data_IF_477356801656
#
_entry.id   IF_477356801656
#
_cell.length_a   1.000
_cell.length_b   1.000
_cell.length_c   1.000
_cell.angle_alpha   90.00
_cell.angle_beta   90.00
_cell.angle_gamma   90.00
#
_symmetry.space_group_name_H-M   'P 1'
#
loop_
_entity.id
_entity.type
_entity.pdbx_description
1 polymer ?
#
# COMPACT_ATOMS: atom_id res chain seq x y z
N UNK A 1 3.31 -6.18 0.53
CA UNK A 1 5.00 -5.52 0.89
C UNK A 1 5.18 -5.96 2.14
N UNK A 2 6.18 -5.96 2.25
CA UNK A 2 6.92 -6.57 3.67
C UNK A 2 7.17 -5.14 4.50
N UNK A 3 7.07 -4.94 5.91
CA UNK A 3 7.84 -4.34 6.41
C UNK A 3 9.73 -4.04 6.77
N UNK A 4 10.33 -2.91 6.82
CA UNK A 4 11.61 -2.91 6.54
C UNK A 4 12.15 -3.69 7.47
N UNK A 5 12.20 -4.12 8.84
CA UNK A 5 12.37 -5.42 9.75
C UNK A 5 11.92 -6.77 9.21
N UNK A 6 10.92 -6.86 8.14
CA UNK A 6 10.72 -8.31 7.36
C UNK A 6 9.63 -8.94 7.95
N UNK A 7 9.24 -8.60 8.98
CA UNK A 7 8.28 -9.24 10.43
C UNK A 7 6.81 -8.43 10.23
N UNK A 8 6.47 -8.01 9.14
CA UNK A 8 5.01 -7.16 9.02
C UNK A 8 5.08 -7.28 7.58
N UNK A 9 3.88 -7.75 7.12
CA UNK A 9 3.24 -7.59 5.71
C UNK A 9 1.89 -7.02 5.47
N UNK A 10 1.78 -5.93 5.03
CA UNK A 10 1.04 -4.87 3.91
C UNK A 10 0.19 -5.71 3.08
N UNK A 11 -1.15 -6.04 3.25
CA UNK A 11 -1.42 -6.33 2.70
C UNK A 11 -3.20 -5.53 1.86
N UNK A 12 -3.17 -5.09 0.75
CA UNK A 12 -4.28 -4.34 0.18
C UNK A 12 -5.02 -5.34 -0.53
N UNK A 13 -6.58 -5.18 0.37
CA UNK A 13 -7.54 -5.90 0.09
C UNK A 13 -8.79 -4.91 -1.33
N UNK A 14 -8.06 -5.63 -2.72
CA UNK A 14 -8.93 -5.34 -3.56
C UNK A 14 -10.39 -6.01 -3.55
N UNK A 15 -11.44 -5.26 -4.60
CA UNK A 15 -12.86 -5.98 -4.79
C UNK A 15 -13.10 -5.67 -5.99
N UNK A 16 -12.91 -6.88 -6.15
CA UNK A 16 -13.19 -6.88 -8.20
C UNK A 16 -14.50 -6.80 -8.37
N UNK A 17 -15.27 -8.26 -7.70
CA UNK A 17 -16.81 -7.60 -7.78
C UNK A 17 -17.66 -7.91 -6.63
N UNK A 18 -18.81 -7.01 -6.82
CA UNK A 18 -19.95 -6.79 -5.77
C UNK A 18 -21.58 -6.85 -6.88
N UNK A 19 -22.40 -7.63 -5.69
CA UNK A 19 -23.85 -7.98 -6.33
C UNK A 19 -24.22 -6.52 -6.88
N UNK A 20 -25.05 -6.70 -8.24
CA UNK A 20 -26.01 -5.89 -8.31
C UNK A 20 -26.01 -4.44 -7.27
N UNK A 21 -25.53 -3.67 -7.98
CA UNK A 21 -26.53 -2.36 -7.09
C UNK A 21 -25.91 -2.06 -5.64
N UNK A 22 -24.22 -2.57 -5.80
CA UNK A 22 -23.31 -2.72 -4.61
C UNK A 22 -22.01 -1.97 -5.04
N UNK A 23 -21.76 -0.91 -4.44
CA UNK A 23 -19.52 -0.76 -4.90
C UNK A 23 -18.98 -1.60 -4.24
N UNK A 24 -18.81 -1.95 -5.15
CA UNK A 24 -17.93 -3.08 -4.03
C UNK A 24 -16.38 -2.12 -3.78
N UNK A 25 -16.10 -2.41 -2.94
CA UNK A 25 -15.06 -0.98 -2.23
C UNK A 25 -14.06 -2.14 -0.67
N UNK A 26 -12.97 -1.58 -0.54
CA UNK A 26 -12.48 -1.71 0.20
C UNK A 26 -11.84 -0.20 1.56
N UNK A 27 -11.45 -0.54 2.59
CA UNK A 27 -11.25 0.60 3.49
C UNK A 27 -10.18 0.25 4.47
N UNK A 28 -9.51 -0.59 3.99
CA UNK A 28 -8.36 -1.13 5.19
C UNK A 28 -7.46 -2.01 4.48
N UNK A 29 -6.20 -1.57 4.79
CA UNK A 29 -5.00 -2.35 4.42
C UNK A 29 -5.05 -3.52 5.63
N UNK A 30 -5.01 -4.95 5.25
CA UNK A 30 -5.08 -5.77 5.83
C UNK A 30 -3.16 -6.37 6.37
N UNK A 31 -3.31 -6.33 8.04
CA UNK A 31 -1.64 -6.70 8.62
C UNK A 31 -1.68 -8.01 8.99
N UNK A 32 -0.71 -8.76 8.77
CA UNK A 32 0.15 -10.18 9.19
C UNK A 32 1.32 -10.05 9.74
N UNK A 33 1.24 -10.10 10.57
CA UNK A 33 2.67 -10.80 11.34
C UNK A 33 3.54 -11.99 10.73
N UNK A 34 4.59 -12.45 10.01
CA UNK A 34 5.25 -13.40 9.04
C UNK A 34 6.74 -13.42 10.14
N UNK A 35 7.38 -12.99 11.05
CA UNK A 35 8.03 -13.34 11.90
C UNK A 35 8.17 -14.76 12.28
N UNK A 36 7.05 -15.68 12.52
CA UNK A 36 7.18 -17.35 11.88
C UNK A 36 6.55 -17.51 10.68
N UNK A 37 7.25 -17.63 9.41
CA UNK A 37 6.54 -17.78 8.28
C UNK A 37 5.66 -19.23 8.57
N UNK A 38 6.13 -20.34 9.23
CA UNK A 38 4.79 -21.40 9.53
C UNK A 38 3.79 -21.10 10.08
N UNK A 39 3.67 -20.15 10.36
CA UNK A 39 2.54 -19.55 11.82
C UNK A 39 1.90 -17.68 11.77
N UNK A 40 1.45 -17.47 10.37
CA UNK A 40 1.05 -15.71 10.30
C UNK A 40 0.10 -16.19 11.35
N UNK A 41 0.02 -14.42 11.34
CA UNK A 41 -0.56 -13.46 12.52
C UNK A 41 -1.28 -13.11 11.75
N UNK A 42 -2.63 -13.00 11.64
CA UNK A 42 -3.14 -11.52 11.47
C UNK A 42 -3.59 -10.71 12.51
N UNK A 43 -3.18 -9.32 12.28
CA UNK A 43 -3.45 -8.29 13.22
C UNK A 43 -4.41 -7.07 13.02
N UNK A 44 -4.45 -6.18 13.78
CA UNK A 44 -5.48 -5.12 13.21
C UNK A 44 -5.67 -4.85 11.60
N UNK A 45 -6.22 -4.68 10.85
CA UNK A 45 -6.26 -3.54 9.83
C UNK A 45 -6.12 -2.32 10.01
N UNK A 46 -5.57 -1.88 9.23
CA UNK A 46 -5.40 0.29 9.22
C UNK A 46 -7.12 0.42 8.44
N UNK A 47 -7.64 1.23 8.90
CA UNK A 47 -8.50 1.79 8.30
C UNK A 47 -8.00 2.90 6.82
N UNK A 48 -8.40 2.89 6.12
CA UNK A 48 -8.05 3.98 4.53
C UNK A 48 -9.21 4.21 4.01
N UNK A 49 -8.73 5.25 3.20
CA UNK A 49 -10.15 5.60 2.28
C UNK A 49 -10.43 4.23 1.32
N UNK A 50 -11.87 4.55 0.70
CA UNK A 50 -12.24 3.95 -0.49
C UNK A 50 -11.53 3.40 -1.65
N UNK A 51 -11.58 2.40 -1.88
CA UNK A 51 -11.07 1.89 -3.71
C UNK A 51 -11.73 0.30 -3.68
N UNK A 52 -11.64 0.02 -4.88
CA UNK A 52 -12.07 -1.03 -5.72
C UNK A 52 -10.73 -1.42 -6.39
N UNK A 53 -11.16 -2.42 -7.46
CA UNK A 53 -10.53 -3.36 -8.38
C UNK A 53 -8.79 -3.35 -7.70
N UNK A 54 -7.46 -3.67 -8.45
CA UNK A 54 -6.58 -3.33 -8.11
C UNK A 54 -6.07 -2.03 -7.50
N UNK A 55 -5.57 -1.49 -6.18
CA UNK A 55 -5.17 -0.66 -5.42
C UNK A 55 -3.84 -1.44 -5.60
N UNK A 56 -2.89 0.09 -4.74
CA UNK A 56 -1.33 0.21 -5.31
C UNK A 56 -1.10 0.59 -4.12
N UNK A 57 -0.15 0.50 -3.42
CA UNK A 57 0.53 1.05 -2.27
C UNK A 57 2.27 1.26 -2.49
N UNK A 58 2.52 1.90 -1.41
CA UNK A 58 4.69 2.06 -1.65
C UNK A 58 4.79 2.46 -0.10
N UNK A 59 6.24 2.25 -0.14
CA UNK A 59 7.18 2.13 1.09
C UNK A 59 7.92 3.49 0.89
N UNK A 60 7.97 4.41 1.91
CA UNK A 60 8.87 5.12 1.95
C UNK A 60 10.67 5.00 2.01
N UNK A 61 11.36 5.11 1.44
CA UNK A 61 13.00 4.33 1.30
C UNK A 61 13.44 4.36 2.59
N UNK A 62 13.27 5.03 3.96
CA UNK A 62 13.44 5.39 5.38
C UNK A 62 12.82 3.68 5.70
N UNK A 63 11.75 3.72 5.73
CA UNK A 63 10.90 2.69 5.91
C UNK A 63 9.63 3.01 6.72
N UNK A 64 9.35 4.15 7.18
CA UNK A 64 8.55 4.89 7.96
C UNK A 64 7.17 5.46 7.49
N UNK A 65 6.88 5.30 6.70
CA UNK A 65 5.58 5.82 5.79
C UNK A 65 5.13 4.86 4.66
N UNK A 66 3.93 4.92 4.89
CA UNK A 66 2.94 3.45 3.71
C UNK A 66 2.11 4.53 2.54
N UNK A 67 2.08 5.16 1.32
CA UNK A 67 1.43 5.59 0.99
C UNK A 67 0.40 4.53 0.02
N UNK A 68 -1.36 5.03 0.43
CA UNK A 68 -2.31 3.75 -0.30
C UNK A 68 -2.95 4.77 -1.29
N UNK A 69 -2.91 4.10 -2.08
CA UNK A 69 -4.29 4.86 -2.86
C UNK A 69 -5.69 4.59 -2.91
N UNK A 70 -6.37 5.73 -2.76
CA UNK A 70 -7.56 5.49 -1.86
C UNK A 70 -8.41 5.83 -3.77
N UNK A 71 -8.88 5.22 -4.76
CA UNK A 71 -8.90 5.06 -5.85
C UNK A 71 -10.68 5.46 -6.07
N UNK A 72 -11.80 5.17 -5.36
CA UNK A 72 -13.11 5.73 -4.83
C UNK A 72 -13.11 7.34 -4.09
N UNK A 73 -12.12 7.64 -3.08
CA UNK A 73 -12.57 8.57 -2.34
C UNK A 73 -11.14 9.99 -3.11
N UNK A 74 -11.07 9.40 -4.25
CA UNK A 74 -10.02 10.25 -5.01
C UNK A 74 -8.71 11.19 -4.22
N UNK A 75 -8.17 9.94 -3.29
CA UNK A 75 -7.34 10.44 -2.31
C UNK A 75 -6.06 9.30 -2.13
N UNK A 76 -4.96 10.11 -1.46
CA UNK A 76 -3.72 9.02 -1.06
C UNK A 76 -3.97 9.34 0.79
N UNK A 77 -3.59 7.71 1.17
CA UNK A 77 -4.06 8.04 2.81
C UNK A 77 -2.37 7.48 2.96
N UNK A 78 -2.05 8.40 3.97
CA UNK A 78 0.07 8.07 4.53
C UNK A 78 -0.35 7.89 6.27
N UNK A 79 0.45 6.51 5.55
CA UNK A 79 0.41 5.98 7.51
C UNK A 79 1.65 5.41 7.36
N UNK A 80 1.76 5.69 9.01
CA UNK A 80 2.75 5.91 9.83
C UNK A 80 3.21 4.21 10.15
N UNK A 81 3.67 3.72 9.74
CA UNK A 81 4.78 2.15 9.93
C UNK A 81 4.66 1.76 11.58
N UNK A 82 4.83 2.61 11.91
CA UNK A 82 5.47 2.42 13.50
C UNK A 82 4.28 1.96 14.22
N UNK A 83 3.52 2.93 14.04
CA UNK A 83 2.24 3.47 14.98
C UNK A 83 1.42 2.73 14.22
N UNK A 84 1.54 2.48 13.07
CA UNK A 84 0.17 1.89 12.49
C UNK A 84 -1.00 2.17 12.33
N UNK A 85 -0.85 3.73 12.27
CA UNK A 85 -1.79 5.00 11.88
C UNK A 85 -1.72 5.69 11.01
N UNK A 86 -2.86 6.16 10.19
CA UNK A 86 -3.03 7.43 9.08
C UNK A 86 -2.73 8.25 10.02
N UNK A 87 -1.52 8.95 9.24
CA UNK A 87 -1.65 10.07 9.65
C UNK A 87 -1.61 11.68 8.97
N UNK A 88 -2.36 11.07 7.86
CA UNK A 88 -2.84 12.19 6.66
C UNK A 88 -3.76 11.42 5.57
N UNK A 89 -4.63 12.59 4.89
CA UNK A 89 -4.89 11.78 3.63
C UNK A 89 -5.00 13.20 2.77
N UNK A 90 -4.22 12.54 1.68
CA UNK A 90 -4.12 14.05 0.98
C UNK A 90 -5.32 13.76 -0.85
N UNK A 91 -5.68 15.08 -1.07
CA UNK A 91 -6.57 15.21 -2.13
C UNK A 91 -6.47 14.50 -3.10
N UNK A 92 -6.11 14.39 -4.29
CA UNK A 92 -5.65 14.34 -5.84
C UNK A 92 -6.82 14.62 -6.55
N UNK A 93 -6.57 14.43 -8.19
CA UNK A 93 -7.44 15.15 -8.95
C UNK A 93 -9.04 14.19 -9.32
N UNK A 94 -8.08 13.11 -9.33
CA UNK A 94 -9.18 12.08 -10.01
C UNK A 94 -8.54 10.40 -9.32
N UNK A 95 -9.60 9.48 -9.08
CA UNK A 95 -8.85 8.04 -8.92
C UNK A 95 -7.48 7.44 -9.02
N UNK A 96 -6.43 8.16 -8.28
CA UNK A 96 -5.34 7.38 -8.05
C UNK A 96 -5.40 5.93 -8.23
N UNK A 97 -4.34 5.44 -8.57
CA UNK A 97 -4.15 3.94 -8.92
C UNK A 97 -2.89 3.73 -8.63
N UNK A 98 -1.58 3.99 -8.69
CA UNK A 98 -0.40 4.03 -9.14
C UNK A 98 0.71 4.72 -7.83
N UNK A 99 0.83 4.36 -6.95
CA UNK A 99 1.87 5.60 -6.08
C UNK A 99 3.28 4.07 -5.75
N UNK A 100 4.57 5.82 -6.35
CA UNK A 100 5.96 5.16 -6.06
C UNK A 100 6.30 5.39 -5.37
N UNK A 101 7.33 5.66 -4.56
CA UNK A 101 8.31 6.14 -3.68
C UNK A 101 9.82 6.04 -4.11
N UNK A 102 10.57 7.11 -3.76
CA UNK A 102 11.83 7.00 -4.39
C UNK A 102 13.17 7.30 -3.11
N UNK A 103 13.65 6.53 -3.09
CA UNK A 103 14.97 6.74 -2.38
C UNK A 103 16.34 6.75 -3.24
N UNK A 104 17.13 7.33 -2.52
CA UNK A 104 18.89 7.54 -2.98
C UNK A 104 19.53 6.00 -2.50
N UNK A 105 18.60 5.19 -1.37
CA UNK A 105 19.65 3.87 -1.56
C UNK A 105 18.53 2.76 -1.27
N UNK A 106 17.21 2.77 -2.33
CA UNK A 106 16.63 1.76 -2.19
C UNK A 106 15.95 1.45 -3.56
N UNK A 107 16.00 2.98 -4.83
CA UNK A 107 15.76 2.66 -5.79
C UNK A 107 14.04 2.84 -5.76
N UNK A 108 13.31 2.67 -6.72
CA UNK A 108 11.63 2.86 -6.66
C UNK A 108 10.99 1.87 -5.95
N UNK A 109 10.10 1.69 -4.87
CA UNK A 109 9.73 0.77 -4.68
C UNK A 109 8.74 -0.76 -4.99
N UNK A 110 8.57 -0.09 -6.12
CA UNK A 110 8.73 -1.41 -7.44
C UNK A 110 9.65 -1.86 -8.18
N UNK A 111 10.20 -3.12 -8.45
CA UNK A 111 11.29 -3.28 -9.52
C UNK A 111 10.68 -2.48 -10.89
N UNK A 112 11.20 -1.27 -11.45
CA UNK A 112 11.19 -1.12 -12.79
C UNK A 112 12.00 -2.15 -13.80
N UNK A 113 10.81 -2.84 -14.60
CA UNK A 113 10.93 -3.67 -15.78
C UNK A 113 12.79 -2.92 -16.13
N UNK A 114 13.17 -4.21 -16.64
CA UNK A 114 15.21 -3.98 -17.28
C UNK A 114 15.45 -2.37 -17.24
N UNK A 115 16.24 -1.85 -16.20
CA UNK A 115 16.76 -0.45 -16.44
C UNK A 115 17.53 -0.47 -17.25
N UNK A 116 17.78 -1.02 -18.79
CA UNK A 116 18.54 -0.92 -19.45
C UNK A 116 19.13 0.57 -19.35
N UNK A 117 20.02 1.05 -18.34
CA UNK A 117 20.86 2.16 -18.51
C UNK A 117 22.27 1.47 -18.58
N UNK A 118 22.51 1.00 -20.66
CA UNK A 118 23.44 0.73 -21.06
C UNK A 118 24.36 2.38 -20.48
N UNK A 119 25.24 2.05 -20.38
CA UNK A 119 26.60 2.60 -20.78
C UNK A 119 27.89 2.55 -19.87
N UNK A 120 28.92 1.55 -20.53
CA UNK A 120 30.32 1.60 -20.76
C UNK A 120 31.00 2.68 -19.42
#
# INVERSE_FOLDING_TARGET
MPSPDGKTVFIEIGTLYGPPNVVAESRFVALFDVSDPHRPLQLASIPVGAGNDTREHALTGDGKLLLVTNSLDNSISIIDVGSRQVMRTIPTVTRPFRVVTFSDGIGPSKPTGPATLGRK
#
